data_IF_117680528890
#
_entry.id   IF_117680528890
#
_cell.length_a   1.000
_cell.length_b   1.000
_cell.length_c   1.000
_cell.angle_alpha   90.00
_cell.angle_beta   90.00
_cell.angle_gamma   90.00
#
_symmetry.space_group_name_H-M   'P 1'
#
loop_
_entity.id
_entity.type
_entity.pdbx_description
1 polymer ?
#
# COMPACT_ATOMS: atom_id res chain seq x y z
N UNK A 1 21.40 0.45 -13.57
CA UNK A 1 21.89 -0.78 -14.32
C UNK A 1 21.65 -2.05 -13.70
N UNK A 2 20.31 -2.46 -13.99
CA UNK A 2 19.81 -3.88 -13.28
C UNK A 2 21.21 -4.68 -12.88
N UNK A 3 21.84 -5.17 -11.87
CA UNK A 3 22.45 -6.49 -11.29
C UNK A 3 22.10 -7.64 -12.16
N UNK A 4 23.27 -8.20 -13.05
CA UNK A 4 22.84 -9.81 -13.32
C UNK A 4 23.75 -10.32 -12.74
N UNK A 5 22.54 -11.19 -12.24
CA UNK A 5 22.81 -12.54 -11.10
C UNK A 5 23.51 -13.36 -12.13
N UNK A 6 24.44 -15.04 -10.97
CA UNK A 6 24.98 -15.76 -11.82
C UNK A 6 24.45 -16.42 -11.23
N UNK A 7 23.80 -16.70 -10.26
CA UNK A 7 23.26 -17.81 -9.34
C UNK A 7 21.85 -17.44 -8.77
N UNK A 8 21.06 -19.11 -8.47
CA UNK A 8 19.66 -18.68 -8.15
C UNK A 8 19.75 -17.90 -6.12
N UNK A 9 20.90 -18.34 -5.86
CA UNK A 9 21.60 -17.31 -4.67
C UNK A 9 21.42 -16.09 -4.64
N UNK A 10 22.18 -15.39 -5.50
CA UNK A 10 22.44 -14.05 -5.66
C UNK A 10 20.89 -12.97 -6.07
N UNK A 11 20.44 -13.70 -6.60
CA UNK A 11 18.59 -13.36 -7.05
C UNK A 11 18.06 -13.23 -5.75
N UNK A 12 18.28 -14.15 -5.05
CA UNK A 12 17.54 -13.79 -3.62
C UNK A 12 17.82 -13.17 -2.99
N UNK A 13 19.15 -12.87 -2.73
CA UNK A 13 19.87 -11.81 -2.06
C UNK A 13 19.18 -10.05 -2.45
N UNK A 14 19.09 -10.38 -3.44
CA UNK A 14 18.59 -9.08 -4.11
C UNK A 14 17.41 -8.84 -4.18
N UNK A 15 16.50 -9.95 -3.85
CA UNK A 15 15.02 -9.64 -3.81
C UNK A 15 14.92 -9.56 -1.96
N UNK A 16 15.54 -10.03 -1.64
CA UNK A 16 15.65 -9.64 -0.07
C UNK A 16 16.05 -8.24 0.38
N UNK A 17 17.03 -7.59 -0.50
CA UNK A 17 17.38 -6.12 -0.29
C UNK A 17 16.35 -5.23 -0.81
N UNK A 18 15.48 -5.86 -1.83
CA UNK A 18 14.54 -4.63 -2.32
C UNK A 18 12.94 -5.34 -1.38
N UNK A 19 13.14 -6.24 -0.37
CA UNK A 19 11.70 -6.66 0.53
C UNK A 19 12.41 -5.52 1.19
N UNK A 20 12.93 -5.19 1.89
CA UNK A 20 13.78 -5.01 3.04
C UNK A 20 13.55 -3.11 2.97
N UNK A 21 13.78 -2.76 1.96
CA UNK A 21 13.05 -1.61 1.14
C UNK A 21 11.73 -1.16 0.92
N UNK A 22 10.65 -1.93 0.34
CA UNK A 22 9.99 -2.26 0.24
C UNK A 22 9.06 -1.82 1.51
N UNK A 23 9.24 -2.96 2.90
CA UNK A 23 8.93 -2.99 4.19
C UNK A 23 8.89 -1.51 4.67
N UNK A 24 10.44 -1.08 4.30
CA UNK A 24 10.68 0.17 4.86
C UNK A 24 9.51 1.32 4.60
N UNK A 25 9.48 1.75 3.21
CA UNK A 25 8.35 2.42 2.29
C UNK A 25 6.82 2.37 2.73
N UNK A 26 6.30 0.89 2.76
CA UNK A 26 5.62 0.40 3.26
C UNK A 26 4.71 1.00 4.80
N UNK A 27 5.98 0.96 5.90
CA UNK A 27 5.92 1.58 7.36
C UNK A 27 5.66 3.03 7.17
N UNK A 28 6.39 3.67 5.81
CA UNK A 28 6.31 5.78 5.96
C UNK A 28 5.06 5.71 5.35
N UNK A 29 4.54 4.87 4.09
CA UNK A 29 3.16 5.00 3.82
C UNK A 29 1.94 4.70 5.12
N UNK A 30 2.39 3.85 5.53
CA UNK A 30 1.41 3.68 7.01
C UNK A 30 1.08 5.12 7.87
N UNK A 31 2.64 5.40 8.09
CA UNK A 31 2.57 6.48 8.87
C UNK A 31 1.52 7.61 8.06
N UNK A 32 1.81 7.50 6.89
CA UNK A 32 1.06 8.53 6.49
C UNK A 32 -0.32 8.43 6.26
N UNK A 33 -0.83 7.27 6.26
CA UNK A 33 -2.45 7.02 6.35
C UNK A 33 -3.03 7.36 7.66
N UNK A 34 -2.06 6.63 9.07
CA UNK A 34 -2.34 6.58 10.42
C UNK A 34 -2.69 8.28 10.14
N UNK A 35 -1.70 8.88 9.67
CA UNK A 35 -2.09 10.87 9.96
C UNK A 35 -3.60 11.20 8.82
N UNK A 36 -3.36 10.35 8.12
CA UNK A 36 -4.75 11.02 7.32
C UNK A 36 -6.23 10.26 8.19
N UNK A 37 -6.00 9.28 9.06
CA UNK A 37 -7.28 8.67 9.64
C UNK A 37 -7.88 10.02 10.60
N UNK A 38 -6.94 10.87 11.17
CA UNK A 38 -7.19 12.27 11.87
C UNK A 38 -8.08 12.69 11.11
N UNK A 39 -8.36 12.58 9.89
CA UNK A 39 -9.08 13.93 9.39
C UNK A 39 -10.35 13.24 8.96
N UNK A 40 -10.55 12.03 9.37
CA UNK A 40 -11.57 11.08 8.80
C UNK A 40 -12.78 11.06 10.07
N UNK A 41 -13.77 11.08 9.78
CA UNK A 41 -15.07 10.97 11.18
C UNK A 41 -16.04 10.31 10.99
N UNK A 42 -16.15 9.60 9.58
CA UNK A 42 -16.96 8.38 9.31
C UNK A 42 -16.29 7.21 8.89
N UNK A 43 -17.02 6.01 9.08
CA UNK A 43 -16.95 4.61 7.76
C UNK A 43 -16.54 4.98 6.44
N UNK A 44 -17.50 5.75 5.68
CA UNK A 44 -17.28 6.16 4.21
C UNK A 44 -15.62 6.86 4.11
N UNK A 45 -15.35 7.78 4.77
CA UNK A 45 -14.59 8.70 4.85
C UNK A 45 -13.06 7.36 5.07
N UNK A 46 -13.50 6.33 5.30
CA UNK A 46 -12.35 5.79 5.69
C UNK A 46 -12.29 4.40 4.21
N UNK A 47 -13.35 4.38 3.79
CA UNK A 47 -12.80 3.33 2.49
C UNK A 47 -12.86 3.94 1.23
N UNK A 48 -12.85 5.74 0.96
CA UNK A 48 -12.95 6.62 0.36
C UNK A 48 -12.15 6.08 -1.35
N UNK A 49 -13.90 5.44 -2.22
CA UNK A 49 -13.56 4.23 -3.14
C UNK A 49 -13.06 5.47 -4.26
N UNK A 50 -13.41 6.17 -4.50
CA UNK A 50 -12.75 7.70 -5.36
C UNK A 50 -11.43 7.78 -5.25
N UNK A 51 -11.12 7.54 -4.22
CA UNK A 51 -9.64 8.13 -3.84
C UNK A 51 -8.67 6.49 -4.22
N UNK A 52 -9.38 5.55 -4.09
CA UNK A 52 -8.23 4.21 -4.34
C UNK A 52 -8.03 4.26 -5.80
N UNK A 53 -9.42 4.38 -6.67
CA UNK A 53 -9.42 4.33 -8.07
C UNK A 53 -7.95 5.69 -8.42
N UNK A 54 -8.46 6.65 -8.17
CA UNK A 54 -6.95 7.42 -8.30
C UNK A 54 -5.41 7.41 -8.41
N UNK A 55 -5.26 6.91 -7.26
CA UNK A 55 -4.10 6.17 -6.63
C UNK A 55 -4.08 4.84 -8.01
N UNK A 56 -4.69 3.89 -8.01
CA UNK A 56 -4.68 2.89 -8.81
C UNK A 56 -3.71 3.42 -10.28
N UNK A 57 -5.11 4.44 -10.38
CA UNK A 57 -4.73 5.26 -12.54
C UNK A 57 -3.63 5.60 -12.00
N UNK A 58 -2.81 6.19 -10.97
CA UNK A 58 -1.59 7.31 -10.85
C UNK A 58 -0.78 5.77 -11.07
N UNK A 59 -0.47 4.76 -10.14
CA UNK A 59 0.42 3.88 -10.25
C UNK A 59 0.29 2.63 -11.63
N UNK A 60 -0.82 2.58 -12.63
CA UNK A 60 -0.36 2.09 -13.55
C UNK A 60 -0.05 2.97 -14.32
N UNK A 61 0.29 4.06 -14.63
CA UNK A 61 1.11 5.00 -15.02
C UNK A 61 2.75 4.94 -14.87
N UNK A 62 2.83 5.12 -13.65
CA UNK A 62 4.14 4.61 -12.94
C UNK A 62 4.69 3.02 -13.40
N UNK A 63 4.03 2.52 -13.76
CA UNK A 63 4.33 0.98 -13.95
C UNK A 63 4.50 1.45 -14.99
N UNK A 64 3.91 1.72 -16.09
CA UNK A 64 4.52 2.10 -17.37
C UNK A 64 5.47 2.86 -17.73
N UNK A 65 5.65 3.86 -17.07
CA UNK A 65 6.83 4.59 -17.09
C UNK A 65 8.20 4.12 -16.56
N UNK A 66 8.05 2.96 -15.69
CA UNK A 66 8.89 2.53 -15.34
C UNK A 66 9.66 1.21 -15.66
N UNK A 67 8.60 0.24 -16.61
CA UNK A 67 8.95 -0.99 -17.96
C UNK A 67 8.18 -2.27 -16.52
N UNK A 68 7.59 -1.64 -15.52
CA UNK A 68 6.87 -2.53 -14.64
C UNK A 68 5.14 -3.51 -15.19
N UNK A 69 5.01 -4.65 -15.14
CA UNK A 69 3.76 -5.12 -15.73
C UNK A 69 2.30 -4.31 -14.86
N UNK A 70 1.83 -3.54 -15.52
CA UNK A 70 0.70 -2.78 -14.71
C UNK A 70 0.02 -3.53 -14.02
N UNK A 71 -0.41 -4.82 -14.57
CA UNK A 71 -1.42 -5.17 -13.77
C UNK A 71 -0.88 -5.87 -12.59
N UNK A 72 0.59 -6.11 -12.61
CA UNK A 72 0.91 -6.81 -11.51
C UNK A 72 0.83 -5.67 -10.08
N UNK A 73 1.26 -4.33 -10.61
CA UNK A 73 1.26 -2.84 -9.87
C UNK A 73 -0.18 -2.65 -9.38
N UNK A 74 -1.01 -2.62 -10.37
CA UNK A 74 -2.37 -2.82 -9.71
C UNK A 74 -2.44 -3.75 -8.57
N UNK A 75 -2.62 -4.60 -8.96
CA UNK A 75 -2.85 -5.96 -7.90
C UNK A 75 -2.28 -5.69 -6.66
N UNK A 76 -0.85 -5.89 -6.35
CA UNK A 76 -0.38 -5.23 -5.08
C UNK A 76 -0.57 -4.05 -4.32
N UNK A 77 -1.12 -3.21 -5.56
CA UNK A 77 -1.49 -2.00 -4.60
C UNK A 77 -2.92 -2.00 -4.23
N UNK A 78 -3.69 -2.78 -4.93
CA UNK A 78 -5.31 -3.10 -4.45
C UNK A 78 -5.21 -3.56 -2.82
N UNK A 79 -4.48 -4.78 -2.60
CA UNK A 79 -4.53 -5.55 -1.59
C UNK A 79 -3.39 -4.41 -0.46
N UNK A 80 -2.45 -4.04 -0.95
CA UNK A 80 -2.16 -2.89 0.06
C UNK A 80 -2.95 -2.02 0.73
N UNK A 81 -3.51 -0.75 -0.22
CA UNK A 81 -4.94 -0.25 0.45
C UNK A 81 -5.57 -0.40 0.97
N UNK A 82 -6.34 -2.37 0.67
CA UNK A 82 -7.41 -2.90 1.33
C UNK A 82 -6.79 -3.05 2.84
N UNK A 83 -6.13 -3.67 2.74
CA UNK A 83 -4.90 -3.59 4.27
C UNK A 83 -5.23 -2.87 5.24
N UNK A 84 -4.66 -1.87 4.31
CA UNK A 84 -4.73 -0.11 5.32
C UNK A 84 -5.85 0.53 5.93
N UNK A 85 -6.88 -0.06 5.03
CA UNK A 85 -7.98 0.64 5.34
C UNK A 85 -8.59 -0.80 6.33
N UNK A 86 -8.49 -1.88 6.87
CA UNK A 86 -8.60 -3.02 7.48
C UNK A 86 -8.15 -2.31 8.82
N UNK A 87 -6.90 -2.40 8.88
CA UNK A 87 -6.08 -1.52 10.11
C UNK A 87 -6.93 -0.49 10.60
N UNK A 88 -6.95 0.72 9.98
CA UNK A 88 -7.78 1.50 10.17
C UNK A 88 -9.26 1.89 11.13
N UNK A 89 -10.08 0.50 10.04
CA UNK A 89 -11.11 0.19 10.48
C UNK A 89 -10.79 -0.25 11.59
N UNK A 90 -9.98 -1.51 12.37
CA UNK A 90 -10.15 -1.78 13.45
C UNK A 90 -9.82 -0.74 14.66
N UNK A 91 -8.34 -0.14 14.60
CA UNK A 91 -8.59 1.19 15.16
C UNK A 91 -9.70 2.46 15.30
N UNK A 92 -10.80 2.07 14.66
CA UNK A 92 -11.46 3.32 14.44
C UNK A 92 -13.06 2.73 15.59
N UNK A 93 -12.80 1.47 15.52
CA UNK A 93 -13.72 0.69 16.18
C UNK A 93 -13.48 0.68 17.60
N UNK A 94 -11.93 0.42 18.15
CA UNK A 94 -11.69 0.65 19.31
C UNK A 94 -11.66 1.79 19.90
N UNK A 95 -12.07 2.85 19.31
CA UNK A 95 -12.14 4.26 20.25
C UNK A 95 -13.80 4.08 21.17
N UNK A 96 -13.76 4.32 22.22
CA UNK A 96 -15.27 4.41 23.09
C UNK A 96 -16.23 5.41 22.85
N UNK A 97 -16.82 5.14 22.22
CA UNK A 97 -18.15 5.87 21.73
C UNK A 97 -19.06 6.19 20.61
N UNK A 98 -18.73 5.18 19.95
CA UNK A 98 -18.86 4.98 18.39
C UNK A 98 -20.07 3.67 18.50
N UNK A 99 -21.80 3.89 18.36
CA UNK A 99 -22.35 2.45 18.45
C UNK A 99 -21.96 1.60 17.42
N UNK A 100 -21.78 0.28 17.70
CA UNK A 100 -22.20 -0.43 16.81
C UNK A 100 -23.35 -1.06 16.16
N UNK A 101 -23.52 -1.18 14.91
CA UNK A 101 -24.48 -1.27 14.13
C UNK A 101 -25.87 -2.19 14.49
#
# INVERSE_FOLDING_TARGET
MDVRCTSIEEVREHIDRIDRELVALLARRGNLVNQAAAFKKTRDDVRAPARVEQVITKVRALATESGAPGDVVEQVYRAMIAAFIEEELKAHAALPGQPAP
#
